data_IF_782605349678
#
_entry.id   IF_782605349678
#
_cell.length_a   1.000
_cell.length_b   1.000
_cell.length_c   1.000
_cell.angle_alpha   90.00
_cell.angle_beta   90.00
_cell.angle_gamma   90.00
#
_symmetry.space_group_name_H-M   'P 1'
#
loop_
_entity.id
_entity.type
_entity.pdbx_description
1 polymer ?
#
# COMPACT_ATOMS: atom_id res chain seq x y z
N UNK A 1 -17.11 72.52 16.00
CA UNK A 1 -16.65 71.32 15.32
C UNK A 1 -15.64 70.65 15.72
N UNK A 2 -15.18 70.97 17.16
CA UNK A 2 -14.05 70.03 17.90
C UNK A 2 -14.92 68.63 17.98
N UNK A 3 -16.14 68.42 18.50
CA UNK A 3 -16.88 67.37 18.84
C UNK A 3 -17.35 66.32 17.51
N UNK A 4 -17.43 67.33 16.17
CA UNK A 4 -17.88 66.37 15.34
C UNK A 4 -16.39 65.29 14.80
N UNK A 5 -15.20 65.63 14.81
CA UNK A 5 -13.81 65.08 14.78
C UNK A 5 -13.55 64.11 15.96
N UNK A 6 -14.26 64.21 16.96
CA UNK A 6 -13.89 63.59 18.31
C UNK A 6 -14.72 61.89 18.12
N UNK A 7 -16.15 62.37 17.12
CA UNK A 7 -16.72 61.28 17.05
C UNK A 7 -15.92 60.66 15.67
N UNK A 8 -15.61 61.18 15.00
CA UNK A 8 -15.30 60.22 13.88
C UNK A 8 -13.91 59.54 14.26
N UNK A 9 -12.65 60.16 14.51
CA UNK A 9 -12.09 59.32 15.49
C UNK A 9 -12.21 58.09 15.96
N UNK A 10 -13.70 58.29 16.34
CA UNK A 10 -13.97 57.04 17.38
C UNK A 10 -14.44 56.03 16.66
N UNK A 11 -15.00 56.39 15.65
CA UNK A 11 -15.88 55.37 14.76
C UNK A 11 -14.55 55.00 13.85
N UNK A 12 -13.91 55.73 13.19
CA UNK A 12 -12.21 54.53 12.62
C UNK A 12 -11.78 53.82 13.75
N UNK A 13 -11.39 54.36 14.98
CA UNK A 13 -10.75 53.51 15.85
C UNK A 13 -11.70 52.13 16.22
N UNK A 14 -13.02 51.96 16.47
CA UNK A 14 -14.29 50.87 16.35
C UNK A 14 -13.72 49.93 15.83
N UNK A 15 -13.63 50.63 13.79
CA UNK A 15 -13.69 49.79 12.77
C UNK A 15 -12.41 48.76 12.64
N UNK A 16 -11.35 49.90 12.81
CA UNK A 16 -9.87 49.05 12.92
C UNK A 16 -10.10 47.92 13.67
N UNK A 17 -10.64 48.25 15.47
CA UNK A 17 -10.46 47.27 16.06
C UNK A 17 -11.26 46.08 15.73
N UNK A 18 -12.56 46.11 14.90
CA UNK A 18 -13.46 44.98 14.41
C UNK A 18 -12.51 44.14 13.05
N UNK A 19 -11.86 45.02 12.14
CA UNK A 19 -10.99 44.44 11.57
C UNK A 19 -10.11 43.35 12.09
N UNK A 20 -9.57 44.26 13.01
CA UNK A 20 -8.37 43.31 13.77
C UNK A 20 -8.97 42.25 14.48
N UNK A 21 -9.74 42.12 15.04
CA UNK A 21 -10.17 41.40 15.87
C UNK A 21 -10.57 39.93 14.68
N UNK A 22 -11.79 40.58 13.61
CA UNK A 22 -11.94 39.90 12.42
C UNK A 22 -10.37 39.23 11.70
N UNK A 23 -9.69 39.61 11.88
CA UNK A 23 -8.19 38.95 11.09
C UNK A 23 -7.46 38.26 12.43
N UNK A 24 -7.57 38.68 13.59
CA UNK A 24 -7.31 37.74 14.50
C UNK A 24 -7.89 36.13 14.74
N UNK A 25 -9.21 35.47 14.19
CA UNK A 25 -9.86 34.87 14.53
C UNK A 25 -8.86 33.11 13.62
N UNK A 26 -8.81 32.54 13.93
CA UNK A 26 -8.24 30.93 12.99
C UNK A 26 -9.06 30.00 13.68
N UNK A 27 -10.32 29.61 12.52
CA UNK A 27 -10.82 28.53 12.80
C UNK A 27 -10.25 26.97 12.48
N UNK A 28 -9.91 26.05 13.02
CA UNK A 28 -8.79 24.60 12.78
C UNK A 28 -10.43 23.76 12.83
N UNK A 29 -10.53 22.67 12.06
CA UNK A 29 -11.13 21.91 11.60
C UNK A 29 -10.70 20.85 12.25
N UNK A 30 -11.44 19.65 12.10
CA UNK A 30 -10.81 17.85 12.89
C UNK A 30 -10.38 17.31 11.66
N UNK A 31 -10.01 17.41 10.52
CA UNK A 31 -9.33 17.05 9.43
C UNK A 31 -7.88 17.43 9.10
N UNK A 32 -7.87 18.82 9.85
CA UNK A 32 -6.59 19.63 9.92
C UNK A 32 -5.59 19.55 11.01
N UNK A 33 -4.21 20.32 10.78
CA UNK A 33 -3.73 21.01 12.11
C UNK A 33 -3.52 21.79 11.39
N UNK A 34 -3.69 23.28 12.12
CA UNK A 34 -2.77 24.26 11.77
C UNK A 34 -1.67 24.88 12.66
N UNK A 35 -0.89 25.20 11.71
CA UNK A 35 0.27 26.04 12.11
C UNK A 35 0.51 27.67 12.07
N UNK A 36 0.46 27.94 13.13
CA UNK A 36 0.90 29.45 13.49
C UNK A 36 1.94 29.73 13.18
N UNK A 37 2.47 30.56 12.06
CA UNK A 37 4.00 31.21 11.18
C UNK A 37 3.87 32.63 11.80
N UNK A 38 5.19 33.33 12.31
CA UNK A 38 5.42 34.60 12.28
C UNK A 38 6.78 34.48 11.74
N UNK A 39 6.67 35.00 10.63
CA UNK A 39 8.19 35.77 9.92
C UNK A 39 8.92 34.15 9.33
N UNK A 40 8.00 33.30 8.84
CA UNK A 40 8.20 31.87 8.28
C UNK A 40 8.63 30.80 9.57
N UNK A 41 8.84 30.86 10.61
CA UNK A 41 8.95 30.41 11.81
C UNK A 41 7.70 29.53 12.25
N UNK A 42 7.30 28.39 12.73
CA UNK A 42 6.66 28.02 13.32
C UNK A 42 6.34 28.87 14.94
N UNK A 43 5.36 29.30 15.29
CA UNK A 43 5.42 29.62 16.91
C UNK A 43 4.39 28.82 17.41
N UNK A 44 3.57 28.37 17.26
CA UNK A 44 2.57 27.47 17.96
C UNK A 44 2.14 26.20 16.61
N UNK A 45 1.50 24.99 17.49
CA UNK A 45 0.71 24.28 16.28
C UNK A 45 -0.70 24.13 17.10
N UNK A 46 -1.76 23.72 16.89
CA UNK A 46 -3.21 24.07 17.07
C UNK A 46 -3.56 22.59 16.31
N UNK A 47 -3.75 21.42 17.21
CA UNK A 47 -4.20 20.42 17.19
C UNK A 47 -5.61 19.84 17.62
N UNK A 48 -5.96 20.92 18.04
CA UNK A 48 -7.05 20.78 18.83
C UNK A 48 -8.43 21.26 17.86
N UNK A 49 -9.74 20.96 17.23
CA UNK A 49 -10.52 21.72 16.34
C UNK A 49 -11.13 23.12 17.40
N UNK A 50 -11.49 23.90 16.86
CA UNK A 50 -11.82 24.98 17.45
C UNK A 50 -11.29 26.04 16.97
N UNK A 51 -11.80 27.37 17.99
CA UNK A 51 -11.21 29.00 17.83
C UNK A 51 -10.04 29.10 18.38
N UNK A 52 -8.84 29.88 17.60
CA UNK A 52 -7.89 30.12 17.71
C UNK A 52 -7.52 31.02 17.47
N UNK A 53 -6.26 32.17 18.13
CA UNK A 53 -5.88 33.60 17.64
C UNK A 53 -4.77 34.01 17.59
N UNK A 54 -4.63 34.69 16.38
CA UNK A 54 -3.47 34.88 15.60
C UNK A 54 -3.17 36.21 15.50
N UNK A 55 -2.38 37.03 15.55
CA UNK A 55 -1.45 38.32 15.71
C UNK A 55 -1.69 39.00 14.06
N UNK A 56 -2.87 39.29 14.09
CA UNK A 56 -2.73 40.13 12.45
C UNK A 56 -2.29 41.12 12.08
N UNK A 57 -1.42 40.71 10.45
CA UNK A 57 -0.77 41.06 9.74
C UNK A 57 1.10 40.79 10.04
N UNK A 58 1.60 40.06 11.43
CA UNK A 58 2.71 39.37 12.30
C UNK A 58 2.44 37.92 11.52
N UNK A 59 1.53 37.40 11.64
CA UNK A 59 1.14 35.86 11.96
C UNK A 59 0.48 35.33 10.90
N UNK A 60 1.09 34.46 9.77
CA UNK A 60 0.52 33.71 8.88
C UNK A 60 0.06 32.51 9.10
N UNK A 61 -1.20 31.78 8.90
CA UNK A 61 -1.63 30.14 8.81
C UNK A 61 -1.16 29.11 7.91
N UNK A 62 -0.74 28.11 8.57
CA UNK A 62 -0.66 26.80 7.36
C UNK A 62 -1.63 26.05 7.99
N UNK A 63 -2.54 25.27 6.98
CA UNK A 63 -3.16 24.01 7.12
C UNK A 63 -2.45 22.80 7.02
N UNK A 64 -1.89 21.79 7.47
CA UNK A 64 -1.71 20.30 7.42
C UNK A 64 -2.70 19.55 7.31
N UNK A 65 -2.95 18.09 6.44
CA UNK A 65 -3.97 17.42 6.51
C UNK A 65 -3.65 16.66 7.73
N UNK A 66 -4.36 15.87 8.55
CA UNK A 66 -4.56 15.36 9.57
C UNK A 66 -5.87 14.03 9.24
N UNK A 67 -5.36 13.58 8.16
CA UNK A 67 -6.18 12.46 7.89
C UNK A 67 -5.94 11.37 6.81
N UNK A 68 -6.24 10.44 6.96
CA UNK A 68 -5.37 9.25 5.75
C UNK A 68 -5.27 9.60 4.34
N UNK A 69 -4.67 9.77 3.80
CA UNK A 69 -4.15 9.82 2.59
C UNK A 69 -3.71 8.50 1.45
N UNK A 70 -3.97 8.50 0.65
CA UNK A 70 -3.69 7.32 -0.18
C UNK A 70 -2.78 7.70 -1.75
N UNK A 71 -1.87 7.25 -1.62
CA UNK A 71 -0.92 7.55 -2.64
C UNK A 71 -0.59 5.63 -3.58
N UNK A 72 -0.76 6.03 -4.31
CA UNK A 72 -0.46 4.93 -5.69
C UNK A 72 0.69 5.07 -6.47
N UNK A 73 1.54 3.90 -6.15
CA UNK A 73 3.06 3.80 -6.52
C UNK A 73 2.70 3.62 -8.26
N UNK A 74 3.70 4.10 -9.05
CA UNK A 74 3.60 3.49 -10.29
C UNK A 74 4.07 2.29 -10.44
N UNK A 75 3.53 1.03 -10.84
CA UNK A 75 3.88 -0.04 -11.38
C UNK A 75 5.09 -0.51 -11.79
N UNK A 76 5.91 -1.72 -10.96
CA UNK A 76 6.84 -1.51 -11.78
C UNK A 76 7.66 -3.26 -11.06
N UNK A 77 8.71 -3.54 -12.19
CA UNK A 77 9.01 -4.82 -12.54
C UNK A 77 10.25 -5.40 -11.26
N UNK A 78 10.34 -6.39 -10.94
CA UNK A 78 10.99 -6.55 -9.32
C UNK A 78 10.51 -8.09 -9.38
N UNK A 79 12.26 -8.70 -9.47
CA UNK A 79 13.15 -9.75 -9.34
C UNK A 79 12.53 -10.37 -7.96
N UNK A 80 11.90 -11.87 -8.30
CA UNK A 80 11.95 -12.59 -6.54
C UNK A 80 13.25 -13.25 -6.77
N UNK A 81 13.55 -14.16 -5.37
CA UNK A 81 14.23 -14.54 -5.12
C UNK A 81 15.05 -15.75 -6.33
N UNK A 82 13.92 -16.87 -6.67
CA UNK A 82 13.91 -17.62 -7.91
C UNK A 82 13.99 -16.97 -9.25
N UNK A 83 14.38 -15.42 -9.29
CA UNK A 83 15.03 -14.55 -10.60
C UNK A 83 13.54 -14.96 -11.63
N UNK A 84 12.36 -14.82 -11.04
CA UNK A 84 11.43 -14.83 -11.80
C UNK A 84 11.09 -13.20 -12.01
N UNK A 85 10.79 -12.53 -13.03
CA UNK A 85 10.41 -11.00 -12.78
C UNK A 85 8.73 -10.80 -12.69
N UNK A 86 8.40 -10.02 -11.99
CA UNK A 86 7.49 -9.66 -11.58
C UNK A 86 6.78 -8.58 -12.16
N UNK A 87 5.32 -8.05 -12.23
CA UNK A 87 5.04 -6.27 -12.27
C UNK A 87 4.22 -6.51 -10.74
N UNK A 88 4.38 -5.56 -9.66
CA UNK A 88 3.51 -5.19 -9.01
C UNK A 88 3.38 -3.74 -8.94
N UNK A 89 1.86 -3.71 -8.72
CA UNK A 89 1.25 -2.56 -8.44
C UNK A 89 0.90 -2.45 -7.28
N UNK A 90 0.77 -0.95 -6.12
CA UNK A 90 0.66 -0.92 -4.93
C UNK A 90 0.57 0.10 -4.63
N UNK A 91 0.02 0.47 -3.52
CA UNK A 91 -0.15 1.68 -2.87
C UNK A 91 -0.40 1.42 -1.31
N UNK A 92 0.45 3.09 -0.72
CA UNK A 92 0.53 3.08 0.60
C UNK A 92 -0.66 4.17 1.17
N UNK A 93 -0.89 3.41 2.43
CA UNK A 93 -1.93 4.69 3.20
C UNK A 93 -0.82 5.17 3.85
N UNK A 94 -0.79 6.68 4.08
CA UNK A 94 0.15 7.30 4.77
C UNK A 94 -0.65 8.46 5.43
N UNK A 95 -0.39 8.91 6.29
CA UNK A 95 -0.65 10.45 7.11
C UNK A 95 0.28 11.39 7.85
N UNK A 96 -0.11 12.62 7.97
CA UNK A 96 0.83 13.16 9.03
C UNK A 96 0.91 12.79 10.10
N UNK A 97 1.79 12.36 11.17
CA UNK A 97 2.35 12.56 12.56
C UNK A 97 2.75 13.59 13.02
N UNK A 98 3.61 14.31 12.68
CA UNK A 98 4.05 15.58 13.05
C UNK A 98 4.36 16.95 12.14
N UNK A 99 3.32 17.16 12.46
CA UNK A 99 3.69 18.49 11.38
C UNK A 99 4.14 19.64 11.43
N UNK A 100 5.16 19.78 12.37
CA UNK A 100 6.11 20.51 12.63
C UNK A 100 7.39 19.81 11.35
N UNK A 101 7.92 18.54 11.63
CA UNK A 101 8.33 17.97 10.93
C UNK A 101 8.31 18.18 9.29
N UNK A 102 7.03 17.72 9.06
CA UNK A 102 6.39 18.14 7.48
C UNK A 102 6.74 19.15 6.93
N UNK A 103 6.27 20.53 7.67
CA UNK A 103 6.28 21.49 7.24
C UNK A 103 8.07 21.91 7.32
N UNK A 104 8.77 22.05 7.76
CA UNK A 104 10.67 22.28 8.36
C UNK A 104 11.13 21.29 6.96
N UNK A 105 10.95 19.91 6.99
CA UNK A 105 11.54 19.38 5.67
C UNK A 105 10.64 18.81 4.25
N UNK A 106 9.82 19.31 4.11
CA UNK A 106 8.81 18.64 3.06
C UNK A 106 8.36 20.04 2.54
N UNK A 107 8.09 21.25 3.53
CA UNK A 107 7.65 22.13 2.70
C UNK A 107 5.98 22.81 3.21
N UNK A 108 6.15 21.46 3.96
CA UNK A 108 4.09 20.89 3.96
C UNK A 108 3.59 20.74 2.51
N UNK A 109 4.34 20.59 1.68
CA UNK A 109 4.02 19.98 0.30
C UNK A 109 3.71 18.48 -0.02
N UNK A 110 2.28 18.04 -0.21
CA UNK A 110 1.68 16.39 -0.72
C UNK A 110 2.87 15.75 -1.65
N UNK A 111 3.00 16.71 -2.52
CA UNK A 111 3.97 15.94 -3.98
C UNK A 111 5.47 15.57 -3.50
N UNK A 112 5.81 16.18 -2.11
CA UNK A 112 7.08 16.00 -1.97
C UNK A 112 7.41 14.86 -0.82
N UNK A 113 6.35 14.83 0.17
CA UNK A 113 6.13 13.77 0.91
C UNK A 113 5.63 12.48 -0.39
N UNK A 114 4.86 12.62 -0.96
CA UNK A 114 4.41 11.41 -1.85
C UNK A 114 5.95 11.03 -2.65
N UNK A 115 6.74 11.67 -2.67
CA UNK A 115 7.93 11.19 -3.53
C UNK A 115 8.92 10.91 -2.64
N UNK A 116 9.08 11.19 -1.42
CA UNK A 116 9.76 10.17 -0.26
C UNK A 116 9.13 8.51 -0.31
N UNK A 117 7.76 8.81 0.23
CA UNK A 117 7.20 7.66 0.21
C UNK A 117 7.25 6.46 -1.08
N UNK A 118 7.04 7.17 -2.22
CA UNK A 118 7.71 6.03 -3.46
C UNK A 118 8.62 5.33 -2.85
N UNK A 119 9.71 6.44 -2.85
CA UNK A 119 11.35 5.86 -2.39
C UNK A 119 11.51 4.72 -1.64
N UNK A 120 11.18 4.90 -0.68
CA UNK A 120 11.27 3.75 0.26
C UNK A 120 10.24 2.82 0.33
N UNK A 121 8.65 3.17 0.15
CA UNK A 121 7.42 1.80 -0.59
C UNK A 121 8.53 1.25 -1.51
N UNK A 122 9.24 1.51 -2.56
CA UNK A 122 9.53 1.13 -3.86
C UNK A 122 10.52 -0.17 -3.00
N UNK A 123 11.32 0.72 -2.31
CA UNK A 123 12.63 -0.20 -1.76
C UNK A 123 12.07 -1.51 -1.19
N UNK A 124 11.35 -1.19 -0.31
CA UNK A 124 11.26 -2.19 0.96
C UNK A 124 10.13 -3.24 0.37
N UNK A 125 8.82 -2.87 -1.11
CA UNK A 125 8.68 -3.94 -2.14
C UNK A 125 9.17 -4.70 -3.12
N UNK A 126 10.53 -4.23 -3.22
CA UNK A 126 11.35 -4.67 -4.08
C UNK A 126 12.24 -5.77 -3.00
N UNK A 127 12.73 -5.62 -2.08
CA UNK A 127 13.35 -5.92 -0.64
C UNK A 127 12.82 -7.42 -0.53
N UNK A 128 11.06 -7.32 -0.19
CA UNK A 128 10.61 -8.45 -0.17
C UNK A 128 10.74 -9.06 -0.79
N UNK A 129 9.88 -8.73 -2.06
CA UNK A 129 9.57 -9.62 -3.29
C UNK A 129 11.26 -10.56 -3.49
N UNK A 130 12.07 -9.86 -3.76
CA UNK A 130 13.80 -10.37 -4.00
C UNK A 130 14.17 -11.33 -3.09
N UNK A 131 13.68 -11.09 -1.62
CA UNK A 131 14.08 -12.26 -0.64
C UNK A 131 13.28 -13.38 -0.74
N UNK A 132 11.77 -13.15 -1.55
CA UNK A 132 10.45 -14.60 -1.42
C UNK A 132 10.71 -14.96 -2.94
N UNK A 133 10.26 -16.19 -2.64
CA UNK A 133 10.24 -17.11 -3.98
C UNK A 133 8.57 -16.84 -5.01
N UNK A 134 8.39 -16.61 -5.70
CA UNK A 134 7.37 -16.51 -6.53
C UNK A 134 5.98 -16.94 -5.78
N UNK A 135 6.08 -19.06 -5.31
CA UNK A 135 5.06 -19.28 -5.09
C UNK A 135 4.48 -18.24 -3.84
N UNK A 136 5.56 -17.91 -2.92
CA UNK A 136 5.18 -17.78 -1.28
C UNK A 136 4.89 -16.22 -1.60
N UNK A 137 5.36 -15.18 -3.13
CA UNK A 137 4.78 -14.12 -2.78
C UNK A 137 3.64 -14.05 -3.20
N UNK A 138 3.13 -14.79 -4.19
CA UNK A 138 1.53 -15.24 -4.35
C UNK A 138 0.62 -15.65 -3.63
N UNK A 139 1.05 -16.77 -2.87
CA UNK A 139 -0.01 -17.38 -1.31
C UNK A 139 0.31 -16.05 -0.65
N UNK A 140 1.51 -15.11 -0.59
CA UNK A 140 1.42 -14.51 0.40
C UNK A 140 -0.24 -12.82 0.27
N UNK A 141 -0.48 -13.36 -0.60
CA UNK A 141 -1.70 -11.55 -1.23
C UNK A 141 -2.72 -11.71 -0.21
N UNK A 142 -2.71 -12.31 0.69
CA UNK A 142 -3.89 -12.45 2.04
C UNK A 142 -3.48 -11.56 3.21
N UNK A 143 -2.58 -10.45 2.61
CA UNK A 143 -1.94 -9.92 3.91
C UNK A 143 -1.07 -9.61 4.06
N UNK A 144 -0.52 -11.01 4.28
CA UNK A 144 1.41 -11.39 4.58
C UNK A 144 2.16 -10.53 4.22
N UNK A 145 1.85 -10.42 3.13
CA UNK A 145 2.84 -9.80 2.20
C UNK A 145 2.74 -8.14 2.58
N UNK A 146 1.64 -7.61 2.45
CA UNK A 146 1.28 -6.44 2.88
C UNK A 146 2.25 -5.82 4.39
N UNK A 147 2.02 -7.08 5.40
CA UNK A 147 2.16 -6.65 6.77
C UNK A 147 4.25 -6.67 6.43
N UNK A 148 4.92 -7.72 5.97
CA UNK A 148 6.07 -8.08 5.67
C UNK A 148 6.70 -6.72 5.39
N UNK A 149 6.00 -5.98 3.73
CA UNK A 149 6.37 -4.39 3.27
C UNK A 149 6.21 -3.48 4.44
N UNK A 150 4.73 -3.26 5.08
CA UNK A 150 4.82 -2.06 6.30
C UNK A 150 5.80 -2.04 7.16
N UNK A 151 6.41 -3.40 7.95
CA UNK A 151 7.50 -3.74 8.67
C UNK A 151 8.51 -3.17 7.97
N UNK A 152 8.95 -3.15 6.75
CA UNK A 152 10.06 -3.20 6.40
C UNK A 152 10.48 -1.55 6.04
N UNK A 153 9.15 -0.82 5.73
CA UNK A 153 9.42 0.67 6.00
C UNK A 153 9.71 0.90 7.73
N UNK A 154 8.97 0.67 8.44
CA UNK A 154 9.17 0.99 9.66
C UNK A 154 8.97 1.99 10.08
N UNK A 155 9.98 2.79 10.65
CA UNK A 155 10.35 4.39 10.84
C UNK A 155 11.25 5.02 10.28
N UNK A 156 11.43 4.55 8.74
CA UNK A 156 11.83 5.38 7.85
C UNK A 156 11.53 7.20 7.72
N UNK A 157 10.65 7.03 7.70
CA UNK A 157 9.76 8.31 6.85
C UNK A 157 9.23 9.42 8.04
N UNK A 158 9.46 8.62 9.59
CA UNK A 158 9.25 9.64 10.69
C UNK A 158 9.99 11.18 11.15
N UNK A 159 11.49 10.86 10.83
CA UNK A 159 12.06 12.24 10.25
C UNK A 159 10.99 13.30 9.68
N UNK A 160 10.42 12.86 8.72
CA UNK A 160 9.78 14.11 7.88
C UNK A 160 8.44 13.84 8.33
N UNK A 161 8.40 13.25 9.70
CA UNK A 161 6.90 13.75 10.21
C UNK A 161 5.47 13.24 9.21
N UNK A 162 5.94 11.78 8.76
CA UNK A 162 4.49 10.90 7.93
C UNK A 162 4.98 10.00 8.79
N UNK A 163 3.78 8.94 8.37
CA UNK A 163 4.05 7.83 8.63
C UNK A 163 2.79 7.02 7.63
N UNK A 164 3.33 5.95 7.02
CA UNK A 164 3.25 4.98 6.72
C UNK A 164 2.56 3.69 7.24
N UNK A 165 0.89 3.49 6.43
CA UNK A 165 0.12 2.71 8.01
C UNK A 165 0.12 1.43 7.58
N UNK A 166 -0.23 1.51 5.97
CA UNK A 166 0.19 0.09 5.45
C UNK A 166 0.28 0.36 4.21
N UNK A 167 0.82 -0.57 3.43
CA UNK A 167 0.99 -0.74 1.97
C UNK A 167 0.48 -1.93 1.53
N UNK A 168 -0.59 -1.98 0.10
CA UNK A 168 -1.26 -2.80 -0.31
C UNK A 168 -1.39 -2.80 -1.51
N UNK A 169 -0.84 -4.29 -2.09
CA UNK A 169 -0.56 -4.86 -3.42
C UNK A 169 -2.04 -4.90 -4.49
N UNK A 170 -2.25 -3.90 -5.63
CA UNK A 170 -3.42 -4.47 -6.17
C UNK A 170 -3.41 -4.98 -7.13
N UNK A 171 -2.20 -5.31 -7.70
CA UNK A 171 -1.74 -6.18 -8.94
C UNK A 171 -0.39 -6.89 -8.65
N UNK A 172 -0.58 -8.23 -8.82
CA UNK A 172 0.64 -8.58 -8.39
C UNK A 172 0.54 -10.06 -9.92
N UNK A 173 1.76 -9.51 -10.69
CA UNK A 173 1.57 -10.26 -12.19
C UNK A 173 2.96 -10.54 -13.02
N UNK A 174 2.81 -11.22 -13.66
CA UNK A 174 3.53 -11.71 -14.63
C UNK A 174 3.90 -10.53 -16.20
N UNK A 175 4.91 -9.90 -16.45
CA UNK A 175 4.96 -8.90 -17.71
C UNK A 175 4.23 -9.79 -18.79
N UNK A 176 3.73 -8.55 -19.58
CA UNK A 176 2.94 -9.25 -20.76
C UNK A 176 3.49 -10.11 -21.93
N UNK A 177 5.18 -9.32 -21.86
CA UNK A 177 6.05 -10.14 -22.39
C UNK A 177 6.73 -11.90 -22.80
N UNK A 178 6.24 -12.45 -21.16
CA UNK A 178 6.40 -13.81 -20.62
C UNK A 178 5.08 -14.46 -20.42
N UNK A 179 4.08 -13.97 -20.42
CA UNK A 179 2.64 -14.31 -19.95
C UNK A 179 2.23 -15.32 -20.77
N UNK A 180 2.26 -15.65 -22.08
CA UNK A 180 1.93 -16.05 -23.07
C UNK A 180 3.16 -17.92 -23.04
N UNK A 181 4.51 -17.39 -23.05
CA UNK A 181 5.20 -18.56 -22.86
C UNK A 181 5.64 -19.55 -21.87
N UNK A 182 4.72 -18.48 -20.49
CA UNK A 182 4.74 -19.12 -19.10
C UNK A 182 3.30 -20.22 -19.42
N UNK A 183 2.12 -19.52 -19.94
CA UNK A 183 0.88 -20.10 -19.94
C UNK A 183 1.00 -21.73 -20.84
N UNK A 184 1.82 -21.01 -22.24
CA UNK A 184 2.16 -22.48 -22.59
C UNK A 184 2.92 -23.68 -21.64
N UNK A 185 3.48 -23.35 -20.73
CA UNK A 185 4.56 -24.05 -20.55
C UNK A 185 3.76 -24.61 -18.98
N UNK A 186 2.79 -24.07 -18.22
CA UNK A 186 1.98 -24.69 -17.82
C UNK A 186 1.20 -25.43 -18.15
N UNK A 187 0.66 -25.23 -19.63
CA UNK A 187 -0.62 -25.88 -19.86
C UNK A 187 0.34 -27.38 -20.37
N UNK A 188 1.19 -27.26 -21.16
CA UNK A 188 2.51 -28.31 -21.44
C UNK A 188 2.07 -29.66 -20.10
N UNK A 189 2.89 -28.87 -19.39
CA UNK A 189 3.12 -29.44 -18.39
C UNK A 189 2.03 -30.58 -17.50
N UNK A 190 1.12 -29.38 -17.21
CA UNK A 190 -0.20 -29.89 -16.88
C UNK A 190 -0.91 -31.45 -17.88
N UNK A 191 -0.73 -31.41 -19.33
CA UNK A 191 -0.70 -32.21 -19.90
C UNK A 191 0.20 -33.43 -19.58
N UNK A 192 1.09 -33.03 -19.79
CA UNK A 192 2.49 -34.18 -18.87
C UNK A 192 1.89 -35.21 -17.88
N UNK A 193 1.29 -34.00 -16.82
CA UNK A 193 1.15 -34.91 -15.81
C UNK A 193 -0.32 -35.92 -15.35
N UNK A 194 -1.27 -35.25 -16.39
CA UNK A 194 -2.09 -35.68 -16.72
C UNK A 194 -2.26 -37.09 -17.90
N UNK A 195 -0.84 -36.95 -18.75
CA UNK A 195 -0.74 -38.21 -19.60
C UNK A 195 0.21 -39.17 -18.69
N UNK A 196 0.50 -38.82 -18.03
CA UNK A 196 1.00 -39.55 -16.42
C UNK A 196 -0.15 -40.23 -16.04
N UNK A 197 -1.03 -39.88 -15.26
CA UNK A 197 -1.93 -40.44 -14.13
C UNK A 197 -2.69 -41.16 -15.27
N UNK A 198 -3.08 -40.62 -16.32
CA UNK A 198 -3.64 -42.22 -17.72
C UNK A 198 -2.96 -42.87 -18.15
N UNK A 199 -1.49 -42.93 -18.41
CA UNK A 199 -0.86 -44.17 -18.00
C UNK A 199 -0.39 -44.66 -17.22
N UNK A 200 -0.61 -44.21 -16.03
CA UNK A 200 -0.66 -44.99 -14.76
C UNK A 200 -1.98 -46.31 -14.20
N UNK A 201 -2.87 -45.31 -14.46
CA UNK A 201 -4.19 -46.06 -14.82
C UNK A 201 -4.40 -47.15 -15.56
N UNK A 202 -4.16 -46.86 -17.20
CA UNK A 202 -3.87 -48.29 -17.75
C UNK A 202 -3.11 -49.18 -17.38
N UNK A 203 -2.05 -49.05 -16.89
CA UNK A 203 -1.27 -50.06 -16.02
C UNK A 203 -2.03 -50.57 -15.28
N UNK A 204 -2.67 -50.22 -14.22
CA UNK A 204 -2.92 -50.86 -13.28
C UNK A 204 -4.30 -52.03 -13.52
N UNK A 205 -5.21 -50.82 -14.56
CA UNK A 205 -6.37 -51.79 -15.07
C UNK A 205 -5.70 -52.66 -15.68
N UNK A 206 -4.43 -53.41 -16.58
CA UNK A 206 -4.03 -53.70 -17.57
C UNK A 206 -3.38 -55.59 -16.17
N UNK A 207 -2.70 -54.88 -15.32
CA UNK A 207 -2.26 -55.57 -14.32
C UNK A 207 -3.62 -56.84 -13.42
N UNK A 208 -4.95 -55.80 -13.21
CA UNK A 208 -6.11 -56.29 -12.59
C UNK A 208 -6.56 -57.14 -14.04
N UNK A 209 -6.68 -57.06 -14.97
CA UNK A 209 -7.22 -58.27 -15.81
C UNK A 209 -6.65 -59.13 -16.37
N UNK A 210 -5.11 -58.74 -16.41
CA UNK A 210 -4.47 -59.59 -16.43
C UNK A 210 -4.43 -61.13 -15.36
N UNK A 211 -4.29 -60.56 -13.89
CA UNK A 211 -4.36 -61.06 -12.75
C UNK A 211 -5.53 -62.40 -12.95
N UNK A 212 -7.15 -61.49 -13.24
CA UNK A 212 -8.39 -61.58 -12.95
C UNK A 212 -8.41 -62.72 -14.37
N UNK A 213 -7.50 -62.83 -15.48
CA UNK A 213 -7.53 -64.07 -17.05
C UNK A 213 -7.04 -64.83 -16.21
N UNK A 214 -5.21 -64.64 -15.41
CA UNK A 214 -4.83 -66.35 -14.89
C UNK A 214 -5.58 -66.74 -14.44
N UNK A 215 -6.37 -66.00 -13.13
CA UNK A 215 -7.62 -66.41 -11.71
C UNK A 215 -8.46 -67.36 -12.82
N UNK A 216 -9.50 -66.98 -13.81
CA UNK A 216 -10.39 -67.51 -14.27
C UNK A 216 -9.64 -69.13 -15.03
N UNK A 217 -8.36 -68.81 -15.60
CA UNK A 217 -7.83 -69.94 -16.46
C UNK A 217 -7.23 -71.02 -15.35
N UNK A 218 -6.80 -70.87 -14.40
CA UNK A 218 -6.71 -71.91 -13.21
C UNK A 218 -7.97 -72.43 -12.64
N UNK A 219 -8.80 -71.49 -12.46
CA UNK A 219 -10.44 -72.52 -12.06
C UNK A 219 -10.82 -73.28 -13.41
N UNK A 220 -11.11 -72.70 -14.61
CA UNK A 220 -11.27 -73.75 -15.65
C UNK A 220 -10.36 -75.05 -15.75
N UNK A 221 -8.89 -75.14 -15.53
CA UNK A 221 -8.34 -76.64 -15.53
C UNK A 221 -8.51 -76.96 -14.73
N UNK A 222 -8.67 -76.07 -13.69
CA UNK A 222 -8.65 -77.10 -12.51
C UNK A 222 -10.15 -78.01 -12.53
N UNK A 223 -11.23 -76.74 -12.67
CA UNK A 223 -12.61 -78.40 -13.10
C UNK A 223 -12.34 -79.32 -14.18
N UNK A 224 -11.79 -78.87 -15.29
CA UNK A 224 -11.68 -79.57 -15.70
C UNK A 224 -10.73 -81.00 -15.33
N UNK A 225 -10.21 -80.97 -14.90
CA UNK A 225 -8.87 -82.05 -14.31
C UNK A 225 -9.89 -82.68 -13.15
N UNK A 226 -11.20 -81.87 -12.82
CA UNK A 226 -11.84 -83.27 -11.52
C UNK A 226 -12.89 -83.28 -12.26
N UNK A 227 -13.31 -83.49 -13.52
CA UNK A 227 -14.52 -83.74 -14.38
C UNK A 227 -13.50 -85.02 -15.54
N UNK A 228 -11.99 -85.02 -15.35
CA UNK A 228 -11.46 -86.50 -15.95
C UNK A 228 -11.67 -87.70 -14.93
#
# INVERSE_FOLDING_TARGET
MKKTGKKIIGIVVLLLIVVLLQGSMVSTYNDEYKLILQFGKVVRVVETPGLSFKIPFLQTTQSIPNYEMIYDLIPSEVNTRDKKVMVTDSFALWSVTDPLAYLSRLGANKANAESRISVVVYNAVKNVISSTDQADVISGRDGKLAEMITEKIGSSLDSYGIKVKKVETKLLDLPDSNKEAVYQRMISERQNIAAGYIADGEYQSNVIKNSTDKEVSIIISEAQAQAE
#
